data_IF_428942834590
#
_entry.id   IF_428942834590
#
_cell.length_a   1.000
_cell.length_b   1.000
_cell.length_c   1.000
_cell.angle_alpha   90.00
_cell.angle_beta   90.00
_cell.angle_gamma   90.00
#
_symmetry.space_group_name_H-M   'P 1'
#
loop_
_entity.id
_entity.type
_entity.pdbx_description
1 polymer ?
#
# COMPACT_ATOMS: atom_id res chain seq x y z
N UNK A 1 -8.56 12.12 -67.93
CA UNK A 1 -8.98 11.87 -66.06
C UNK A 1 -8.20 11.42 -65.43
N UNK A 2 -7.83 12.25 -64.55
CA UNK A 2 -6.60 12.05 -62.95
C UNK A 2 -7.89 11.69 -61.95
N UNK A 3 -7.73 10.70 -61.48
CA UNK A 3 -8.21 10.61 -59.87
C UNK A 3 -7.46 10.80 -58.66
N UNK A 4 -7.51 11.88 -58.20
CA UNK A 4 -6.67 12.44 -57.12
C UNK A 4 -7.59 11.50 -55.56
N UNK A 5 -6.97 10.87 -55.57
CA UNK A 5 -7.36 10.34 -53.48
C UNK A 5 -6.84 11.03 -52.75
N UNK A 6 -7.85 10.98 -52.00
CA UNK A 6 -7.73 12.68 -50.68
C UNK A 6 -7.89 11.09 -49.31
N UNK A 7 -6.54 11.19 -48.87
CA UNK A 7 -6.43 10.01 -47.55
C UNK A 7 -6.55 10.97 -46.58
N UNK A 8 -7.78 10.43 -46.01
CA UNK A 8 -8.24 11.23 -44.87
C UNK A 8 -7.56 10.75 -43.51
N UNK A 9 -6.67 10.78 -43.29
CA UNK A 9 -5.80 10.33 -41.79
C UNK A 9 -6.82 10.69 -40.37
N UNK A 10 -7.51 9.43 -40.24
CA UNK A 10 -8.45 9.91 -39.45
C UNK A 10 -7.33 9.64 -37.37
N UNK A 11 -7.13 11.30 -37.27
CA UNK A 11 -6.53 11.00 -35.90
C UNK A 11 -7.61 10.89 -34.82
N UNK A 12 -7.64 9.20 -34.22
CA UNK A 12 -7.77 8.88 -32.99
C UNK A 12 -7.28 9.42 -31.79
N UNK A 13 -7.83 10.66 -31.50
CA UNK A 13 -7.47 11.10 -30.33
C UNK A 13 -8.24 10.10 -28.99
N UNK A 14 -7.96 9.29 -28.75
CA UNK A 14 -7.95 9.05 -27.29
C UNK A 14 -6.77 9.53 -26.41
N UNK A 15 -7.56 9.79 -25.84
CA UNK A 15 -7.10 10.71 -24.62
C UNK A 15 -7.14 9.61 -23.58
N UNK A 16 -5.48 8.97 -23.72
CA UNK A 16 -4.98 8.68 -22.54
C UNK A 16 -4.33 9.69 -21.35
N UNK A 17 -4.79 10.00 -20.82
CA UNK A 17 -4.69 10.96 -19.55
C UNK A 17 -2.95 10.36 -19.21
N UNK A 18 -2.20 11.46 -19.67
CA UNK A 18 -0.73 11.20 -19.91
C UNK A 18 -0.58 11.90 -18.06
N UNK A 19 -0.30 10.88 -17.41
CA UNK A 19 -0.11 11.20 -15.83
C UNK A 19 0.66 12.09 -15.69
N UNK A 20 0.60 12.78 -14.70
CA UNK A 20 0.92 14.06 -14.78
C UNK A 20 2.73 14.15 -13.68
N UNK A 21 3.21 14.91 -13.93
CA UNK A 21 4.96 14.85 -13.25
C UNK A 21 4.29 14.29 -12.14
N UNK A 22 3.73 15.14 -11.45
CA UNK A 22 3.42 15.02 -10.05
C UNK A 22 3.16 13.29 -9.17
N UNK A 23 2.28 13.09 -10.57
CA UNK A 23 1.65 11.54 -10.43
C UNK A 23 2.98 10.34 -10.66
N UNK A 24 3.92 10.77 -11.49
CA UNK A 24 5.10 9.95 -12.22
C UNK A 24 5.73 9.66 -10.50
N UNK A 25 6.34 10.91 -10.16
CA UNK A 25 7.27 10.95 -9.04
C UNK A 25 6.24 10.17 -7.89
N UNK A 26 4.88 10.05 -7.49
CA UNK A 26 4.51 9.40 -6.68
C UNK A 26 4.38 7.72 -6.82
N UNK A 27 4.68 7.81 -8.24
CA UNK A 27 4.67 6.34 -8.95
C UNK A 27 6.28 5.86 -8.36
N UNK A 28 6.99 6.16 -8.23
CA UNK A 28 8.67 6.37 -8.24
C UNK A 28 8.85 6.29 -6.64
N UNK A 29 8.20 7.11 -5.98
CA UNK A 29 8.18 7.23 -4.95
C UNK A 29 7.89 5.70 -3.99
N UNK A 30 6.55 5.19 -4.34
CA UNK A 30 6.05 3.75 -4.20
C UNK A 30 6.65 2.49 -4.83
N UNK A 31 7.30 2.58 -5.48
CA UNK A 31 8.10 2.26 -6.35
C UNK A 31 10.11 1.48 -5.68
N UNK A 32 9.77 2.81 -4.71
CA UNK A 32 11.10 3.15 -3.78
C UNK A 32 12.11 3.70 -4.98
N UNK A 33 12.07 4.12 -5.78
CA UNK A 33 13.11 4.88 -6.79
C UNK A 33 12.95 5.96 -5.79
N UNK A 34 13.43 6.36 -4.83
CA UNK A 34 13.20 7.80 -4.22
C UNK A 34 14.27 8.54 -4.55
N UNK A 35 15.08 8.60 -4.99
CA UNK A 35 16.04 9.45 -5.86
C UNK A 35 15.20 10.11 -7.36
N UNK A 36 15.04 8.99 -7.88
CA UNK A 36 13.92 9.26 -9.34
C UNK A 36 12.82 10.69 -8.67
N UNK A 37 12.39 9.77 -7.84
CA UNK A 37 11.17 10.49 -7.17
C UNK A 37 11.64 12.12 -7.06
N UNK A 38 12.63 12.41 -6.16
CA UNK A 38 13.32 13.69 -5.87
C UNK A 38 13.67 14.49 -6.88
N UNK A 39 14.37 13.99 -7.70
CA UNK A 39 14.29 15.02 -8.64
C UNK A 39 12.96 15.45 -9.72
N UNK A 40 11.85 14.37 -9.63
CA UNK A 40 10.70 15.36 -10.12
C UNK A 40 9.89 16.30 -9.20
N UNK A 41 10.36 15.78 -8.06
CA UNK A 41 9.26 16.53 -6.76
C UNK A 41 10.25 17.63 -6.79
N UNK A 42 11.65 17.79 -7.04
CA UNK A 42 12.67 19.40 -7.04
C UNK A 42 11.79 20.15 -8.14
N UNK A 43 12.02 19.45 -9.10
CA UNK A 43 11.20 20.20 -10.52
C UNK A 43 10.23 21.36 -10.64
N UNK A 44 9.46 20.12 -10.13
CA UNK A 44 8.08 20.95 -9.86
C UNK A 44 7.50 21.40 -8.91
N UNK A 45 8.65 21.59 -7.82
CA UNK A 45 8.79 22.32 -6.52
C UNK A 45 9.04 23.81 -7.34
N UNK A 46 10.02 23.67 -7.95
CA UNK A 46 11.05 24.87 -8.47
C UNK A 46 9.52 25.60 -9.67
N UNK A 47 8.48 24.99 -10.26
CA UNK A 47 7.58 25.22 -10.94
C UNK A 47 6.22 25.69 -10.12
N UNK A 48 6.64 25.86 -9.17
CA UNK A 48 5.64 26.42 -7.72
C UNK A 48 4.68 25.39 -7.22
N UNK A 49 4.62 24.31 -7.69
CA UNK A 49 3.72 23.26 -7.11
C UNK A 49 3.84 22.66 -5.75
N UNK A 50 2.66 23.36 -4.81
CA UNK A 50 2.65 23.26 -3.32
C UNK A 50 2.55 21.77 -2.95
N UNK A 51 2.06 21.00 -3.96
CA UNK A 51 1.63 19.34 -3.82
C UNK A 51 2.73 18.58 -3.96
N UNK A 52 3.68 18.76 -5.14
CA UNK A 52 5.13 18.60 -4.88
C UNK A 52 6.12 18.78 -4.11
N UNK A 53 5.66 19.66 -3.74
CA UNK A 53 6.51 20.37 -2.31
C UNK A 53 6.65 19.76 -0.99
N UNK A 54 5.21 19.12 -0.92
CA UNK A 54 4.95 18.19 -0.10
C UNK A 54 5.80 16.54 -0.24
N UNK A 55 5.46 16.29 -1.48
CA UNK A 55 6.06 14.72 -1.62
C UNK A 55 7.69 14.84 -1.47
N UNK A 56 8.57 16.00 -2.07
CA UNK A 56 9.13 16.73 -1.92
C UNK A 56 9.68 16.19 -0.48
N UNK A 57 9.45 17.14 0.45
CA UNK A 57 9.59 16.65 1.79
C UNK A 57 9.62 15.16 2.42
N UNK A 58 8.05 14.17 1.86
CA UNK A 58 8.61 12.44 2.00
C UNK A 58 9.45 12.16 1.86
N UNK A 59 9.93 12.77 0.50
CA UNK A 59 11.21 12.01 -0.44
C UNK A 59 12.48 11.98 0.46
N UNK A 60 12.46 13.57 0.92
CA UNK A 60 13.70 13.89 1.33
C UNK A 60 13.96 12.96 2.45
N UNK A 61 13.01 12.55 3.20
CA UNK A 61 12.65 12.32 4.97
C UNK A 61 12.88 10.68 4.24
N UNK A 62 12.56 9.87 3.37
CA UNK A 62 13.00 8.67 2.91
C UNK A 62 14.49 8.44 2.48
N UNK A 63 15.09 9.41 1.88
CA UNK A 63 16.33 9.57 1.71
C UNK A 63 17.76 9.87 3.17
N UNK A 64 16.70 9.75 4.13
CA UNK A 64 17.70 10.23 5.61
C UNK A 64 17.84 11.41 5.33
N UNK A 65 17.34 12.43 4.64
CA UNK A 65 17.71 14.28 4.23
C UNK A 65 16.54 15.14 5.42
N UNK A 66 16.84 14.03 6.87
CA UNK A 66 15.15 14.65 7.55
C UNK A 66 15.40 16.17 7.93
N UNK A 67 16.40 16.61 7.95
CA UNK A 67 16.50 18.31 8.78
C UNK A 67 16.08 19.58 7.22
N UNK A 68 16.40 18.70 5.92
CA UNK A 68 16.29 19.55 4.58
C UNK A 68 14.27 19.37 4.27
N UNK A 69 13.94 17.93 4.83
CA UNK A 69 12.54 18.12 5.02
C UNK A 69 11.84 18.65 5.67
N UNK A 70 12.37 19.07 6.74
CA UNK A 70 11.51 19.86 7.33
C UNK A 70 11.23 21.26 7.21
N UNK A 71 12.53 21.48 6.55
CA UNK A 71 12.36 23.37 5.74
C UNK A 71 11.16 23.16 4.59
N UNK A 72 11.51 21.69 3.32
CA UNK A 72 10.66 21.69 2.78
C UNK A 72 9.09 21.67 2.92
N UNK A 73 8.82 20.83 4.08
CA UNK A 73 7.64 20.97 4.53
C UNK A 73 7.00 22.31 4.97
N UNK A 74 7.93 22.82 5.72
CA UNK A 74 7.47 24.64 6.05
C UNK A 74 7.26 24.93 4.74
N UNK A 75 8.29 25.67 3.51
CA UNK A 75 7.86 25.79 1.98
C UNK A 75 6.55 25.56 1.49
N UNK A 76 6.37 24.21 1.59
CA UNK A 76 5.13 23.48 0.77
C UNK A 76 3.79 23.86 2.05
N UNK A 77 4.35 24.14 3.32
CA UNK A 77 2.58 24.53 4.25
C UNK A 77 2.94 26.20 3.65
N UNK A 78 3.74 26.91 3.57
CA UNK A 78 3.45 28.30 3.40
C UNK A 78 2.83 28.37 2.16
N UNK A 79 3.25 27.76 0.89
CA UNK A 79 2.85 27.74 -0.49
C UNK A 79 1.19 27.42 -0.41
N UNK A 80 0.47 26.65 0.73
CA UNK A 80 -1.11 26.12 1.22
C UNK A 80 -1.18 24.93 0.87
N UNK A 81 -0.28 24.02 1.02
CA UNK A 81 -0.27 22.67 0.76
C UNK A 81 -0.87 22.67 2.30
N UNK A 82 -2.65 21.95 2.59
CA UNK A 82 -2.71 21.06 3.66
C UNK A 82 -2.12 20.33 4.13
N UNK A 83 -1.76 18.99 2.91
CA UNK A 83 -0.74 17.94 3.34
C UNK A 83 0.59 18.50 4.54
N UNK A 84 1.03 19.08 4.02
CA UNK A 84 2.32 19.58 4.75
C UNK A 84 1.92 20.46 5.89
N UNK A 85 0.86 21.16 6.22
CA UNK A 85 0.21 21.53 7.35
C UNK A 85 0.18 20.39 7.70
N UNK A 86 -0.36 19.42 8.03
CA UNK A 86 -0.82 18.12 8.97
C UNK A 86 0.80 17.75 8.93
N UNK A 87 1.30 17.59 8.61
CA UNK A 87 2.81 17.23 8.96
C UNK A 87 3.33 17.90 10.08
N UNK A 88 3.38 19.31 9.94
CA UNK A 88 4.17 20.68 10.80
C UNK A 88 2.77 20.50 11.97
N UNK A 89 1.90 20.49 11.66
CA UNK A 89 0.91 20.19 12.94
C UNK A 89 1.45 19.37 14.26
N UNK A 90 2.00 18.34 14.03
CA UNK A 90 2.74 17.16 14.17
C UNK A 90 2.18 16.33 15.11
N UNK A 91 0.84 16.00 14.05
CA UNK A 91 -0.87 14.91 14.13
C UNK A 91 -0.15 13.48 13.57
N UNK A 92 -0.82 12.65 13.82
CA UNK A 92 -0.75 11.14 13.68
C UNK A 92 1.18 10.69 14.57
N UNK A 93 1.41 10.41 13.17
CA UNK A 93 2.80 9.74 13.00
C UNK A 93 3.58 10.50 12.41
N UNK A 94 3.50 11.72 12.67
CA UNK A 94 4.33 12.87 11.84
C UNK A 94 5.59 12.97 12.74
N UNK A 95 6.79 13.20 12.41
CA UNK A 95 7.93 12.72 13.27
C UNK A 95 8.50 14.32 13.74
N UNK A 96 7.56 15.53 13.29
CA UNK A 96 7.84 17.04 13.49
C UNK A 96 8.73 17.04 14.33
N UNK A 97 8.15 16.53 15.78
CA UNK A 97 8.39 17.25 16.81
C UNK A 97 9.62 16.61 17.70
N UNK A 98 9.98 15.52 17.31
CA UNK A 98 10.87 14.27 17.61
C UNK A 98 11.84 15.05 16.94
N UNK A 99 11.91 15.40 15.28
CA UNK A 99 13.09 15.89 14.69
C UNK A 99 13.39 17.49 15.12
N UNK A 100 12.68 18.33 15.54
CA UNK A 100 12.74 19.74 16.68
C UNK A 100 12.29 20.40 15.07
N UNK A 101 11.94 20.01 14.02
CA UNK A 101 11.01 21.20 13.06
C UNK A 101 10.09 22.12 13.46
N UNK A 102 9.64 22.99 12.40
CA UNK A 102 8.67 24.39 12.86
C UNK A 102 7.66 24.18 13.02
N UNK A 103 7.73 23.03 14.27
CA UNK A 103 6.02 22.65 14.62
C UNK A 103 4.73 23.44 15.08
N UNK A 104 3.74 23.25 14.24
CA UNK A 104 2.76 24.81 15.43
C UNK A 104 1.27 23.94 14.98
N UNK A 105 0.63 23.80 16.19
CA UNK A 105 -0.74 23.18 15.62
C UNK A 105 -1.57 23.95 15.61
N UNK A 106 -1.45 25.64 15.56
CA UNK A 106 -2.07 26.11 14.50
C UNK A 106 -1.81 25.96 12.88
N UNK A 107 -1.01 24.77 12.54
CA UNK A 107 -1.24 24.58 11.07
C UNK A 107 -2.74 23.61 10.77
N UNK A 108 -3.04 23.10 11.73
CA UNK A 108 -4.36 22.29 11.83
C UNK A 108 -5.60 23.86 10.99
N UNK A 109 -5.46 24.58 11.72
CA UNK A 109 -6.38 25.82 11.45
C UNK A 109 -6.43 26.35 9.88
N UNK A 110 -5.36 26.34 9.64
CA UNK A 110 -5.03 26.33 8.50
C UNK A 110 -5.30 25.34 7.22
N UNK A 111 -5.10 24.34 7.69
CA UNK A 111 -5.18 23.18 6.81
C UNK A 111 -6.60 22.74 6.49
N UNK A 112 -7.63 22.73 7.15
CA UNK A 112 -9.10 22.56 7.42
C UNK A 112 -9.68 23.52 6.45
N UNK A 113 -9.78 24.20 5.84
CA UNK A 113 -10.26 24.93 4.89
C UNK A 113 -9.74 24.54 3.45
N UNK A 114 -8.74 24.25 3.49
CA UNK A 114 -8.45 23.87 2.30
C UNK A 114 -8.70 22.16 1.99
N UNK A 115 -9.16 21.62 3.08
CA UNK A 115 -9.18 20.01 2.78
C UNK A 115 -11.10 20.16 2.72
N UNK A 116 -11.64 21.38 3.09
CA UNK A 116 -13.12 21.56 3.20
C UNK A 116 -13.13 21.67 1.31
N UNK A 117 -12.12 22.60 0.70
CA UNK A 117 -11.76 22.99 -0.87
C UNK A 117 -12.23 21.88 -1.46
N UNK A 118 -10.74 20.67 -1.01
CA UNK A 118 -10.77 19.83 -1.69
C UNK A 118 -11.58 18.78 -2.03
N UNK A 119 -12.10 18.58 -0.47
CA UNK A 119 -13.44 17.43 -0.41
C UNK A 119 -14.80 17.75 -1.43
N UNK A 120 -14.82 19.50 -1.14
CA UNK A 120 -16.22 20.15 -1.75
C UNK A 120 -15.51 19.53 -3.41
N UNK A 121 -15.16 19.27 -3.83
CA UNK A 121 -14.54 18.75 -5.23
C UNK A 121 -14.12 17.39 -5.57
N UNK A 122 -14.42 16.69 -4.23
CA UNK A 122 -14.89 15.24 -4.61
C UNK A 122 -14.01 15.10 -3.98
N UNK A 123 -12.50 15.47 -3.56
CA UNK A 123 -11.41 13.98 -2.96
C UNK A 123 -11.48 13.45 -1.53
N UNK A 124 -11.69 12.23 -1.86
CA UNK A 124 -11.97 11.16 -0.96
C UNK A 124 -11.16 11.58 0.08
N UNK A 125 -10.10 11.85 -0.38
CA UNK A 125 -8.69 11.77 1.21
C UNK A 125 -8.84 12.57 1.79
N UNK A 126 -9.24 14.24 1.35
CA UNK A 126 -9.31 15.50 1.76
C UNK A 126 -11.03 15.04 3.35
N UNK A 127 -11.73 14.46 2.63
CA UNK A 127 -12.81 13.91 3.44
C UNK A 127 -12.23 13.37 4.48
N UNK A 128 -11.44 12.08 4.66
CA UNK A 128 -11.23 11.30 5.30
C UNK A 128 -9.90 12.41 6.38
N UNK A 129 -9.49 13.18 6.05
CA UNK A 129 -8.28 14.02 6.61
C UNK A 129 -9.48 15.16 7.49
N UNK A 130 -10.36 15.65 6.94
CA UNK A 130 -11.47 16.28 7.87
C UNK A 130 -11.87 15.66 9.03
N UNK A 131 -12.45 14.34 8.71
CA UNK A 131 -12.82 13.71 9.98
C UNK A 131 -11.91 13.44 10.99
N UNK A 132 -10.35 13.13 10.58
CA UNK A 132 -9.35 12.84 11.45
C UNK A 132 -8.91 14.67 12.35
N UNK A 133 -9.15 15.75 11.83
CA UNK A 133 -8.97 16.67 12.01
C UNK A 133 -9.81 17.79 12.70
N UNK A 134 -11.09 17.77 11.78
CA UNK A 134 -12.41 18.74 11.72
C UNK A 134 -13.24 18.53 13.06
N UNK A 135 -12.47 17.18 13.88
CA UNK A 135 -13.35 16.95 15.24
C UNK A 135 -15.00 17.63 15.09
N UNK A 136 -16.31 17.24 14.25
CA UNK A 136 -17.27 18.08 14.42
C UNK A 136 -18.07 17.16 15.33
N UNK A 137 -18.94 18.77 15.89
CA UNK A 137 -19.70 18.84 17.08
C UNK A 137 -21.01 16.93 17.01
N UNK A 138 -21.14 16.82 15.34
CA UNK A 138 -21.89 15.45 15.70
C UNK A 138 -21.09 14.09 15.96
N UNK A 139 -19.79 14.10 15.82
CA UNK A 139 -19.49 12.97 16.82
C UNK A 139 -19.73 12.41 18.18
N UNK A 140 -20.19 13.64 18.59
CA UNK A 140 -20.61 13.39 20.11
C UNK A 140 -21.99 13.05 20.12
N UNK A 141 -22.85 12.68 19.44
CA UNK A 141 -24.24 11.73 19.57
C UNK A 141 -24.02 10.67 18.48
N UNK A 142 -23.71 9.95 19.36
CA UNK A 142 -23.29 8.35 18.71
C UNK A 142 -24.65 7.55 17.51
N UNK A 143 -25.64 7.96 17.38
CA UNK A 143 -26.18 7.65 16.44
C UNK A 143 -26.73 8.65 15.25
N UNK A 144 -26.01 9.94 15.63
CA UNK A 144 -26.06 10.75 13.84
C UNK A 144 -24.34 10.68 13.76
N UNK A 145 -23.26 10.44 14.63
CA UNK A 145 -21.88 9.96 14.20
C UNK A 145 -21.85 8.53 13.15
N UNK A 146 -22.95 7.67 13.47
CA UNK A 146 -23.13 6.53 12.99
C UNK A 146 -23.49 6.99 11.40
N UNK A 147 -24.65 7.58 11.32
CA UNK A 147 -25.39 8.17 9.99
C UNK A 147 -24.33 8.98 9.19
N UNK A 148 -23.79 9.84 9.90
CA UNK A 148 -22.50 10.58 9.23
C UNK A 148 -21.06 10.44 8.53
N UNK A 149 -20.75 8.83 9.00
CA UNK A 149 -19.61 8.28 8.88
C UNK A 149 -20.25 7.62 7.67
N UNK A 150 -21.36 6.73 7.39
CA UNK A 150 -22.04 6.20 6.12
C UNK A 150 -22.02 6.75 5.10
N UNK A 151 -22.57 8.63 5.77
CA UNK A 151 -22.57 9.26 4.52
C UNK A 151 -21.80 9.64 3.84
N UNK A 152 -20.41 9.88 4.72
CA UNK A 152 -19.02 10.30 4.35
C UNK A 152 -18.40 9.30 3.21
N UNK A 153 -18.21 8.14 3.64
CA UNK A 153 -17.19 6.88 3.46
C UNK A 153 -17.69 6.85 1.94
N UNK A 154 -19.21 6.36 2.11
CA UNK A 154 -20.37 5.85 0.78
C UNK A 154 -19.80 7.16 -0.82
N UNK A 155 -19.00 8.55 0.11
CA UNK A 155 -18.50 9.24 -0.90
C UNK A 155 -17.30 9.32 -1.03
N UNK A 156 -16.65 9.21 -0.32
CA UNK A 156 -14.99 8.88 0.07
C UNK A 156 -14.22 8.08 -0.64
N UNK A 157 -14.67 6.54 -0.19
CA UNK A 157 -14.61 5.49 -0.68
C UNK A 157 -14.27 5.37 -2.35
N UNK A 158 -15.44 5.44 -3.42
CA UNK A 158 -15.58 5.55 -4.49
C UNK A 158 -13.94 6.55 -5.02
N UNK A 159 -13.83 7.85 -4.17
CA UNK A 159 -13.08 9.08 -4.84
C UNK A 159 -11.97 8.80 -4.35
N UNK A 160 -10.90 7.53 -4.20
CA UNK A 160 -10.12 7.54 -3.26
C UNK A 160 -9.84 7.45 -1.77
N UNK A 161 -10.76 7.83 -1.23
CA UNK A 161 -10.78 7.45 0.06
C UNK A 161 -10.61 6.16 1.21
N UNK A 162 -9.43 5.41 0.45
CA UNK A 162 -9.49 4.24 1.24
C UNK A 162 -9.10 4.17 2.08
N UNK A 163 -8.48 5.13 3.02
CA UNK A 163 -8.13 5.00 4.39
C UNK A 163 -9.07 4.59 5.18
N UNK A 164 -10.38 5.10 4.69
CA UNK A 164 -11.76 4.88 5.76
C UNK A 164 -11.81 3.52 5.58
N UNK A 165 -11.38 2.18 4.97
CA UNK A 165 -11.86 0.71 4.98
C UNK A 165 -10.86 0.62 5.94
N UNK A 166 -10.20 0.98 6.56
CA UNK A 166 -8.89 0.59 7.54
C UNK A 166 -9.11 1.27 8.68
N UNK A 167 -10.33 2.23 8.59
CA UNK A 167 -10.55 3.21 9.80
C UNK A 167 -11.43 2.32 11.03
N UNK A 168 -11.88 2.76 12.01
CA UNK A 168 -13.14 2.16 12.95
C UNK A 168 -14.11 2.70 12.87
N UNK A 169 -14.44 3.01 11.23
CA UNK A 169 -15.62 2.94 10.71
C UNK A 169 -17.00 1.76 10.76
N UNK A 170 -17.73 1.88 11.73
CA UNK A 170 -18.45 0.86 12.07
C UNK A 170 -19.62 0.49 10.92
N UNK A 171 -19.11 -0.78 10.41
CA UNK A 171 -19.55 -1.10 9.21
C UNK A 171 -21.18 -1.70 9.72
N UNK A 172 -22.06 -1.74 8.86
CA UNK A 172 -23.33 -2.04 9.19
C UNK A 172 -23.36 -3.84 9.30
N UNK A 173 -22.74 -4.48 8.20
CA UNK A 173 -22.25 -5.56 7.88
C UNK A 173 -21.39 -5.89 7.57
N UNK A 174 -20.91 -7.20 7.26
CA UNK A 174 -19.87 -8.28 6.83
C UNK A 174 -20.08 -7.39 4.88
N UNK A 175 -20.98 -7.68 4.21
CA UNK A 175 -21.95 -7.57 3.04
C UNK A 175 -21.35 -6.25 2.83
N UNK A 176 -21.57 -5.17 4.08
CA UNK A 176 -21.33 -3.56 3.23
C UNK A 176 -19.80 -3.54 3.00
N UNK A 177 -19.16 -4.02 4.26
CA UNK A 177 -17.48 -4.05 3.95
C UNK A 177 -17.27 -4.34 2.76
N UNK A 178 -17.55 -5.70 2.48
CA UNK A 178 -17.49 -6.39 0.95
C UNK A 178 -17.87 -5.27 0.22
N UNK A 179 -18.59 -4.50 -0.22
CA UNK A 179 -18.74 -3.86 -1.22
C UNK A 179 -18.22 -2.65 -1.46
N UNK A 180 -17.70 -1.92 -0.50
CA UNK A 180 -16.64 -0.99 -0.56
C UNK A 180 -15.49 -1.37 -0.60
N UNK A 181 -14.68 -2.64 -0.02
CA UNK A 181 -13.38 -3.48 -0.25
C UNK A 181 -13.75 -3.38 -1.90
N UNK A 182 -15.02 -4.17 -2.52
CA UNK A 182 -14.99 -4.73 -4.07
C UNK A 182 -14.70 -3.38 -5.24
N UNK A 183 -15.33 -2.24 -4.41
CA UNK A 183 -15.22 -0.85 -5.24
C UNK A 183 -13.90 -0.56 -5.35
N UNK A 184 -12.69 -0.42 -4.26
CA UNK A 184 -11.50 -0.17 -4.32
C UNK A 184 -10.89 -0.76 -4.98
N UNK A 185 -11.12 -2.30 -4.84
CA UNK A 185 -10.17 -3.44 -5.81
C UNK A 185 -10.45 -3.34 -6.91
N UNK A 186 -12.26 -3.20 -7.38
CA UNK A 186 -11.79 -2.72 -8.75
C UNK A 186 -11.27 -1.34 -9.21
N UNK A 187 -11.41 -0.39 -8.36
CA UNK A 187 -10.25 1.09 -8.91
C UNK A 187 -8.82 0.52 -9.00
N UNK A 188 -8.48 -0.73 -8.37
CA UNK A 188 -6.82 -1.01 -8.76
C UNK A 188 -5.87 -1.05 -7.36
N UNK A 189 -7.05 -0.68 -6.20
CA UNK A 189 -6.19 -0.53 -5.07
C UNK A 189 -6.38 -2.03 -4.08
N UNK A 190 -4.69 -2.41 -4.64
CA UNK A 190 -4.42 -3.97 -4.34
C UNK A 190 -4.49 -4.22 -2.65
N UNK A 191 -4.24 -3.19 -1.52
CA UNK A 191 -4.94 -3.61 -0.35
C UNK A 191 -6.35 -3.54 0.24
N UNK A 192 -6.88 -3.10 -0.68
CA UNK A 192 -8.38 -3.49 -0.76
C UNK A 192 -8.98 -5.38 -1.17
N UNK A 193 -7.95 -5.10 -2.78
CA UNK A 193 -7.53 -6.41 -2.91
C UNK A 193 -7.11 -8.02 -1.58
N UNK A 194 -6.27 -7.12 -1.10
CA UNK A 194 -5.48 -8.47 0.08
C UNK A 194 -6.72 -8.44 1.12
N UNK A 195 -7.39 -7.78 1.78
CA UNK A 195 -8.46 -7.33 2.59
C UNK A 195 -9.56 -8.23 1.75
N UNK A 196 -9.70 -8.21 1.00
CA UNK A 196 -11.14 -9.33 0.03
C UNK A 196 -10.84 -10.49 -0.02
N UNK A 197 -9.21 -10.73 -0.37
CA UNK A 197 -8.10 -12.50 0.49
C UNK A 197 -8.83 -12.90 1.21
N UNK A 198 -8.69 -12.26 2.63
CA UNK A 198 -9.05 -12.52 3.58
C UNK A 198 -10.43 -12.55 3.80
N UNK A 199 -11.45 -11.78 3.54
CA UNK A 199 -12.91 -11.95 3.86
C UNK A 199 -13.93 -12.90 3.18
N UNK A 200 -12.68 -13.37 2.25
CA UNK A 200 -13.69 -14.79 1.10
C UNK A 200 -12.42 -15.40 1.56
N UNK A 201 -11.69 -16.10 2.63
CA UNK A 201 -10.94 -16.98 2.45
C UNK A 201 -11.68 -18.14 3.43
N UNK A 202 -12.34 -18.86 2.29
CA UNK A 202 -13.50 -19.91 3.08
C UNK A 202 -13.63 -20.95 1.63
N UNK A 203 -14.30 -22.32 2.19
CA UNK A 203 -14.09 -23.14 1.08
C UNK A 203 -14.99 -22.80 -0.49
N UNK A 204 -16.10 -22.24 0.02
CA UNK A 204 -17.25 -21.62 -1.11
C UNK A 204 -16.12 -20.58 -1.77
N UNK A 205 -15.95 -19.95 -1.87
CA UNK A 205 -15.44 -18.45 -2.22
C UNK A 205 -13.67 -18.39 -2.26
N UNK A 206 -12.76 -19.55 -2.13
CA UNK A 206 -11.61 -19.86 -1.72
C UNK A 206 -10.61 -19.01 -3.36
N UNK A 207 -11.28 -19.94 -4.50
CA UNK A 207 -10.88 -19.45 -6.34
C UNK A 207 -11.01 -17.79 -6.07
N UNK A 208 -12.06 -17.05 -5.46
CA UNK A 208 -12.55 -16.02 -5.80
C UNK A 208 -11.04 -14.94 -4.87
N UNK A 209 -10.86 -15.52 -3.39
CA UNK A 209 -9.77 -15.37 -2.56
C UNK A 209 -8.70 -15.06 -3.38
N UNK A 210 -8.07 -16.39 -3.90
CA UNK A 210 -6.67 -16.45 -4.12
C UNK A 210 -6.88 -15.72 -5.45
N UNK A 211 -7.81 -15.59 -6.90
CA UNK A 211 -7.69 -14.40 -7.75
C UNK A 211 -7.78 -12.51 -7.41
N UNK A 212 -8.03 -11.86 -5.99
CA UNK A 212 -7.77 -11.22 -5.27
C UNK A 212 -6.98 -10.91 -5.11
N UNK A 213 -5.78 -12.20 -4.52
CA UNK A 213 -4.93 -12.00 -3.84
C UNK A 213 -3.67 -11.78 -4.56
N UNK A 214 -3.75 -12.61 -5.92
CA UNK A 214 -3.03 -12.92 -7.14
C UNK A 214 -2.67 -11.77 -8.24
N UNK A 215 -4.32 -10.80 -8.14
CA UNK A 215 -4.18 -9.32 -8.93
C UNK A 215 -3.27 -8.77 -8.14
N UNK A 216 -3.33 -7.99 -6.87
CA UNK A 216 -2.54 -7.46 -5.82
C UNK A 216 -1.17 -7.67 -5.89
N UNK A 217 -0.33 -9.27 -6.09
CA UNK A 217 0.65 -9.38 -6.46
C UNK A 217 1.17 -9.24 -8.20
N UNK A 218 0.19 -9.07 -8.91
CA UNK A 218 0.61 -8.63 -10.46
C UNK A 218 0.41 -7.05 -10.63
N UNK A 219 -0.16 -6.59 -9.63
CA UNK A 219 0.16 -5.12 -9.24
C UNK A 219 1.43 -4.25 -8.38
N UNK A 220 2.38 -5.35 -8.11
CA UNK A 220 3.33 -5.24 -7.53
C UNK A 220 2.95 -5.02 -5.71
N UNK A 221 1.99 -5.61 -5.22
CA UNK A 221 2.34 -5.16 -4.00
C UNK A 221 2.64 -6.45 -2.88
N UNK A 222 3.48 -5.63 -2.30
CA UNK A 222 4.39 -7.28 -1.60
C UNK A 222 3.82 -7.63 -0.65
N UNK A 223 2.81 -7.30 -0.11
CA UNK A 223 2.16 -8.38 1.42
C UNK A 223 0.84 -8.64 0.82
N UNK A 224 0.59 -9.11 -0.52
CA UNK A 224 -0.53 -9.73 -0.93
C UNK A 224 0.64 -11.17 -1.43
N UNK A 225 2.11 -10.95 -1.60
CA UNK A 225 3.15 -12.43 -1.93
C UNK A 225 3.23 -12.83 -0.16
N UNK A 226 3.22 -12.23 0.75
CA UNK A 226 3.65 -12.27 2.28
C UNK A 226 2.13 -12.99 2.49
N UNK A 227 1.40 -12.85 2.05
CA UNK A 227 0.25 -13.69 2.66
C UNK A 227 0.03 -14.89 2.27
N UNK A 228 0.75 -14.77 1.04
CA UNK A 228 0.33 -16.75 0.68
C UNK A 228 1.41 -17.28 1.09
N UNK A 229 3.06 -16.79 1.41
CA UNK A 229 3.88 -17.41 2.03
C UNK A 229 3.24 -17.76 3.32
N UNK A 230 2.71 -16.98 4.15
CA UNK A 230 2.31 -17.47 5.61
C UNK A 230 1.23 -18.70 5.83
N UNK A 231 0.13 -18.78 4.48
CA UNK A 231 -0.79 -19.37 4.05
C UNK A 231 -0.33 -20.62 3.26
N UNK A 232 0.85 -20.61 2.93
CA UNK A 232 1.23 -22.26 2.32
C UNK A 232 1.99 -22.68 3.42
N UNK A 233 3.07 -21.46 4.31
CA UNK A 233 4.33 -22.06 5.31
C UNK A 233 3.27 -22.67 6.70
N UNK A 234 2.28 -22.37 7.44
CA UNK A 234 1.38 -22.99 8.51
C UNK A 234 0.14 -23.79 7.68
N UNK A 235 -0.22 -23.41 6.39
CA UNK A 235 -1.44 -24.03 5.72
C UNK A 235 -2.79 -22.81 6.78
N UNK A 236 -3.79 -23.04 6.13
CA UNK A 236 -4.95 -22.17 6.48
C UNK A 236 -6.00 -23.08 6.65
N UNK A 237 -7.14 -22.62 7.74
CA UNK A 237 -7.82 -23.91 8.14
C UNK A 237 -9.03 -22.75 7.87
N UNK A 238 -10.32 -23.54 7.60
CA UNK A 238 -11.58 -22.66 8.19
C UNK A 238 -12.40 -22.42 9.02
N UNK A 239 -13.20 -22.16 9.87
CA UNK A 239 -13.78 -21.52 10.79
C UNK A 239 -14.25 -22.94 11.42
N UNK A 240 -14.28 -24.36 10.52
CA UNK A 240 -14.51 -25.54 11.60
C UNK A 240 -13.15 -26.39 11.77
N UNK A 241 -12.37 -25.43 11.38
CA UNK A 241 -10.88 -26.50 11.59
C UNK A 241 -10.65 -27.71 10.11
N UNK A 242 -11.33 -27.36 9.27
CA UNK A 242 -10.95 -28.35 7.96
C UNK A 242 -9.71 -27.53 7.27
N UNK A 243 -8.61 -27.96 7.00
CA UNK A 243 -7.62 -27.25 5.58
C UNK A 243 -8.26 -27.15 4.89
N UNK A 244 -8.02 -25.62 4.33
CA UNK A 244 -8.93 -25.19 2.91
C UNK A 244 -7.38 -24.58 2.60
N UNK A 245 -6.06 -24.59 2.85
CA UNK A 245 -4.88 -24.15 1.78
C UNK A 245 -4.17 -24.96 2.56
N UNK A 246 -3.11 -26.54 2.60
CA UNK A 246 -2.49 -27.24 2.87
C UNK A 246 -0.97 -26.52 2.76
N UNK A 247 -0.01 -26.78 3.94
CA UNK A 247 1.15 -26.38 4.16
C UNK A 247 1.42 -26.58 3.32
N UNK A 248 2.43 -25.70 2.33
CA UNK A 248 3.58 -26.89 0.60
C UNK A 248 4.72 -25.41 1.07
N UNK A 249 6.37 -26.47 1.05
CA UNK A 249 7.49 -25.48 1.56
C UNK A 249 7.77 -24.77 0.14
N UNK A 250 7.60 -25.73 -1.24
CA UNK A 250 7.75 -25.38 -2.08
C UNK A 250 6.86 -23.74 -2.61
N UNK A 251 5.82 -23.60 -2.30
CA UNK A 251 4.98 -22.73 -2.54
C UNK A 251 4.99 -21.68 -1.81
N UNK A 252 5.33 -22.06 -0.12
CA UNK A 252 6.02 -20.90 0.91
C UNK A 252 7.35 -20.44 0.34
N UNK A 253 8.07 -21.01 0.05
CA UNK A 253 9.49 -20.33 -0.37
C UNK A 253 9.15 -19.63 -1.94
N UNK A 254 8.66 -19.94 -2.92
CA UNK A 254 7.95 -18.92 -4.04
C UNK A 254 7.62 -17.86 -3.09
N UNK A 255 6.46 -17.59 -2.58
CA UNK A 255 6.02 -16.48 -2.45
C UNK A 255 6.42 -15.72 -1.10
N UNK A 256 7.51 -16.29 -0.47
CA UNK A 256 8.61 -15.57 0.14
C UNK A 256 9.62 -15.03 -0.80
N UNK A 257 10.36 -15.04 -1.77
CA UNK A 257 11.07 -14.76 -2.72
C UNK A 257 10.61 -13.64 -3.92
N UNK A 258 9.19 -14.05 -4.30
CA UNK A 258 8.27 -13.07 -4.27
C UNK A 258 8.02 -12.19 -3.86
N UNK A 259 7.80 -11.97 -2.35
CA UNK A 259 7.29 -11.09 -1.61
C UNK A 259 8.92 -10.38 -1.29
N UNK A 260 9.49 -10.76 -1.46
CA UNK A 260 11.33 -9.73 -1.45
C UNK A 260 11.69 -9.49 -3.06
N UNK A 261 11.18 -10.16 -4.31
CA UNK A 261 11.43 -9.13 -5.14
C UNK A 261 10.45 -8.41 -5.50
N UNK A 262 9.57 -8.25 -4.60
CA UNK A 262 8.32 -6.56 -4.62
C UNK A 262 8.76 -6.07 -3.84
N UNK A 263 9.88 -6.21 -2.97
CA UNK A 263 10.92 -5.03 -2.09
C UNK A 263 9.52 -5.79 -0.98
N UNK A 264 9.21 -6.13 -0.62
CA UNK A 264 8.69 -6.95 1.35
C UNK A 264 9.52 -7.54 1.62
N UNK A 265 9.18 -7.91 2.85
CA UNK A 265 9.90 -8.62 3.72
C UNK A 265 10.10 -10.26 2.86
N UNK A 266 11.19 -10.49 3.07
CA UNK A 266 11.76 -11.91 2.66
C UNK A 266 12.72 -12.68 4.31
N UNK A 267 12.10 -14.07 4.04
CA UNK A 267 13.18 -14.72 5.30
C UNK A 267 13.80 -15.67 4.52
N UNK A 268 14.77 -15.77 5.35
CA UNK A 268 16.26 -16.67 5.23
C UNK A 268 15.87 -17.84 4.53
N UNK A 269 16.38 -18.08 3.47
CA UNK A 269 15.71 -19.49 2.74
C UNK A 269 15.68 -20.59 3.71
N UNK A 270 17.07 -20.75 4.63
CA UNK A 270 16.93 -22.38 4.85
C UNK A 270 15.70 -22.05 6.38
N UNK A 271 15.11 -21.04 6.91
CA UNK A 271 14.50 -21.34 7.99
C UNK A 271 13.06 -21.67 7.03
N UNK A 272 12.62 -22.01 5.66
CA UNK A 272 11.43 -22.76 4.85
C UNK A 272 11.65 -24.20 4.92
N UNK A 273 12.96 -23.96 4.31
CA UNK A 273 13.71 -25.63 3.45
C UNK A 273 14.12 -26.42 4.24
N UNK A 274 14.55 -25.95 5.71
CA UNK A 274 15.09 -26.97 6.39
C UNK A 274 14.87 -26.99 7.61
N UNK A 275 14.60 -28.37 8.31
CA UNK A 275 13.63 -28.66 9.59
C UNK A 275 14.95 -29.24 10.53
N UNK A 276 14.71 -29.01 11.48
CA UNK A 276 15.28 -29.79 12.64
C UNK A 276 15.36 -31.23 12.58
N UNK A 277 16.51 -32.12 12.63
CA UNK A 277 15.98 -33.80 12.84
C UNK A 277 15.75 -33.91 14.38
N UNK A 278 14.66 -34.10 15.27
CA UNK A 278 14.47 -34.71 16.03
C UNK A 278 14.51 -35.92 16.87
N UNK A 279 15.11 -36.36 17.77
CA UNK A 279 15.31 -37.78 18.48
C UNK A 279 14.37 -38.56 18.93
N UNK A 280 14.31 -39.16 19.22
CA UNK A 280 12.85 -40.05 19.68
C UNK A 280 12.68 -39.60 21.07
N UNK A 281 12.53 -38.29 21.57
CA UNK A 281 12.02 -37.61 22.56
C UNK A 281 11.23 -36.03 21.99
N UNK A 282 12.16 -36.17 21.01
CA UNK A 282 11.42 -34.71 20.41
C UNK A 282 12.59 -33.39 20.40
N UNK A 283 13.79 -33.77 20.77
CA UNK A 283 14.83 -32.73 21.24
C UNK A 283 15.85 -32.88 19.72
N UNK A 284 16.27 -31.57 19.45
CA UNK A 284 17.32 -31.52 17.39
C UNK A 284 18.07 -32.21 18.54
N UNK A 285 18.63 -33.01 17.44
CA UNK A 285 19.95 -33.89 16.86
C UNK A 285 21.23 -32.90 16.87
N UNK A 286 22.22 -32.71 17.64
CA UNK A 286 23.27 -31.99 16.92
C UNK A 286 24.47 -33.31 16.61
N UNK A 287 25.23 -32.29 15.96
CA UNK A 287 26.48 -33.17 15.22
C UNK A 287 27.63 -33.50 16.58
N UNK A 288 28.95 -34.44 16.26
CA UNK A 288 29.94 -33.95 16.64
C UNK A 288 30.57 -32.50 18.10
N UNK A 289 30.12 -31.77 17.11
CA UNK A 289 30.62 -30.14 17.52
C UNK A 289 29.46 -29.26 18.20
N UNK A 290 28.62 -30.04 18.23
CA UNK A 290 27.19 -29.71 19.18
C UNK A 290 26.43 -29.13 17.90
N UNK A 291 26.37 -28.67 16.78
CA UNK A 291 25.81 -27.98 15.83
C UNK A 291 24.00 -28.53 15.79
N UNK A 292 23.28 -28.13 15.16
CA UNK A 292 22.02 -28.81 14.59
C UNK A 292 22.22 -29.30 13.07
N UNK A 293 21.60 -30.56 13.25
CA UNK A 293 21.35 -32.12 12.15
C UNK A 293 20.03 -31.30 11.63
N UNK A 294 20.33 -31.04 10.42
CA UNK A 294 19.39 -30.08 9.60
C UNK A 294 18.86 -31.20 8.63
N UNK A 295 17.70 -31.03 8.13
CA UNK A 295 16.94 -32.14 6.69
C UNK A 295 16.48 -30.50 6.10
N UNK A 296 16.71 -31.20 4.61
CA UNK A 296 16.40 -30.35 3.50
C UNK A 296 15.25 -30.78 3.44
N UNK A 297 13.94 -30.02 3.18
CA UNK A 297 12.72 -29.98 2.64
C UNK A 297 12.61 -30.07 1.02
N UNK A 298 13.61 -29.13 0.74
CA UNK A 298 13.76 -28.65 -0.62
C UNK A 298 14.81 -28.84 -1.14
N UNK A 299 15.55 -29.66 -2.41
CA UNK A 299 16.97 -29.47 -3.04
C UNK A 299 16.96 -27.95 -3.31
N UNK A 300 18.30 -27.61 -3.44
CA UNK A 300 18.90 -26.55 -3.76
C UNK A 300 18.48 -26.29 -5.24
N UNK A 301 18.53 -27.52 -6.20
CA UNK A 301 18.28 -27.51 -7.41
C UNK A 301 16.52 -27.09 -7.65
N UNK A 302 15.93 -27.37 -7.05
CA UNK A 302 14.36 -27.04 -6.77
C UNK A 302 14.21 -25.33 -6.22
N UNK A 303 15.04 -24.72 -5.36
CA UNK A 303 15.44 -23.64 -4.97
C UNK A 303 15.55 -22.87 -6.39
N UNK A 304 16.94 -23.18 -7.12
CA UNK A 304 17.03 -22.42 -7.93
C UNK A 304 15.97 -22.47 -9.37
N UNK A 305 15.30 -23.44 -9.42
CA UNK A 305 14.17 -22.84 -10.30
C UNK A 305 12.97 -22.24 -9.89
N UNK A 306 12.69 -22.65 -8.46
CA UNK A 306 11.66 -21.67 -7.90
C UNK A 306 12.13 -20.09 -8.04
N UNK A 307 13.66 -19.85 -8.22
CA UNK A 307 14.11 -18.41 -8.08
C UNK A 307 13.99 -18.15 -9.45
N UNK A 308 14.38 -18.74 -10.46
CA UNK A 308 14.12 -18.69 -12.08
C UNK A 308 12.40 -18.09 -12.08
N UNK A 309 11.77 -18.80 -11.72
CA UNK A 309 9.90 -18.65 -11.89
C UNK A 309 9.37 -17.04 -11.09
N UNK A 310 9.96 -16.79 -10.23
CA UNK A 310 10.17 -15.84 -9.13
C UNK A 310 10.51 -14.59 -10.29
N UNK A 311 11.60 -14.56 -10.53
CA UNK A 311 12.41 -13.53 -11.73
C UNK A 311 12.12 -13.31 -12.86
N UNK A 312 11.52 -14.89 -13.40
CA UNK A 312 10.48 -14.37 -14.99
C UNK A 312 8.95 -13.63 -14.76
N UNK A 313 8.71 -14.28 -13.26
CA UNK A 313 7.16 -14.19 -13.17
C UNK A 313 7.21 -12.21 -12.70
N UNK A 314 8.61 -11.58 -12.19
CA UNK A 314 8.26 -10.30 -11.90
C UNK A 314 9.59 -8.98 -12.78
N UNK A 315 9.91 -9.83 -14.17
CA UNK A 315 10.34 -9.19 -14.91
C UNK A 315 10.13 -7.71 -15.17
N UNK A 316 8.33 -7.58 -15.30
CA UNK A 316 7.99 -6.35 -15.65
C UNK A 316 6.70 -6.05 -15.05
N UNK A 317 7.38 -6.53 -13.34
CA UNK A 317 6.20 -5.80 -12.03
C UNK A 317 7.32 -5.17 -11.25
N UNK A 318 6.68 -3.75 -11.45
CA UNK A 318 7.58 -3.15 -10.39
C UNK A 318 6.90 -3.51 -9.12
N UNK A 319 7.37 -3.22 -7.63
CA UNK A 319 7.07 -2.88 -6.35
C UNK A 319 6.16 -1.76 -6.73
N UNK A 320 4.97 -1.80 -5.62
CA UNK A 320 3.79 -0.58 -5.34
C UNK A 320 3.30 -0.78 -3.93
N UNK A 321 3.82 -0.10 -2.87
CA UNK A 321 3.77 0.17 -1.91
C UNK A 321 1.93 0.74 -1.51
N UNK A 322 1.51 1.13 -2.82
CA UNK A 322 -0.14 2.15 -2.69
C UNK A 322 -0.34 3.13 -1.59
N UNK A 323 1.07 3.88 -1.01
CA UNK A 323 0.84 5.15 -0.06
C UNK A 323 0.43 6.00 -0.39
N UNK A 324 -0.07 6.73 -0.30
CA UNK A 324 -0.51 8.06 -0.32
C UNK A 324 -0.42 9.22 0.85
N UNK A 325 -1.00 10.12 0.88
CA UNK A 325 -0.80 11.54 1.87
C UNK A 325 -1.70 11.22 3.18
N UNK A 326 -2.37 10.20 2.98
CA UNK A 326 -2.80 9.58 4.09
C UNK A 326 -2.37 8.81 5.14
N UNK A 327 -1.58 7.89 4.66
CA UNK A 327 -0.67 6.61 4.82
C UNK A 327 0.18 7.19 5.84
N UNK A 328 0.00 6.18 6.99
CA UNK A 328 1.16 6.77 8.21
C UNK A 328 2.50 6.24 8.21
N UNK A 329 2.72 5.38 6.96
CA UNK A 329 3.56 4.51 6.88
C UNK A 329 4.72 5.51 6.01
N UNK A 330 4.82 6.65 5.52
CA UNK A 330 5.32 7.64 4.89
C UNK A 330 6.46 8.08 6.01
N UNK A 331 6.22 7.95 7.21
CA UNK A 331 6.97 8.42 8.30
C UNK A 331 7.76 7.03 8.90
#
# INVERSE_FOLDING_TARGET
>A
MKQTLFVFLLLCSGKLWAMTPVEQGIRLFNQKEYQQAQQIFQQQSEQGSAYATYWLGVTQYKNSQQFEAGQTFLKAAEMGSPWAMDVLAGNGNSPCKYLGWACDAAWNDKAIPLWEKQASEGNGKAMYQLILRGKPWWEIVPIYKYKKYKEIYSKAIPNGGYRFLNSSVVWESTEEKLKYLTIAAKQGYAPAMLSLYYFLLEPETLDEALKWNHKAIKLGYPDAATSLYYAYSQGKKDSNGNIIIPPDVKKAYYYNRLSGALGGEEKEAYSITQEHILDEYGSPLADEDGRPVMKDLITQKEQAELDKQVAEFVKDIKPNMFLDETSLELF
#
